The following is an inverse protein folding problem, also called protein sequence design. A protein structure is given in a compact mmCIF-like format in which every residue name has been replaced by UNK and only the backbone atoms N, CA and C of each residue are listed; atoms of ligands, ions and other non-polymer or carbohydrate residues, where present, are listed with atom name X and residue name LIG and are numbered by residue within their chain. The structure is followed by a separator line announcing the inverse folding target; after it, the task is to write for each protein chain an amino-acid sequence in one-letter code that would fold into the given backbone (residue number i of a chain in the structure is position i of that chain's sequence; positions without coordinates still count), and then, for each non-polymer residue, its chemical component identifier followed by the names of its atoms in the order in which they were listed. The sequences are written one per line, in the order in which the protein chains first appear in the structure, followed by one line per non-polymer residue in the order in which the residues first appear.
data_IF_612253418818
#
_entry.id   IF_612253418818
#
_cell.length_a   1.000
_cell.length_b   1.000
_cell.length_c   1.000
_cell.angle_alpha   90.00
_cell.angle_beta   90.00
_cell.angle_gamma   90.00
#
_symmetry.space_group_name_H-M   'P 1'
#
loop_
_entity.id
_entity.type
_entity.pdbx_description
1 polymer ?
#
# COMPACT_ATOMS: atom_id res chain seq x y z
N UNK A 1 17.76 47.51 -8.08
CA UNK A 1 17.68 46.63 -7.02
C UNK A 1 17.90 46.24 -5.81
N UNK A 2 17.82 45.37 -5.21
CA UNK A 2 16.82 45.42 -3.74
C UNK A 2 18.35 44.51 -3.14
N UNK A 3 19.37 45.40 -3.07
CA UNK A 3 20.53 44.15 -2.53
C UNK A 3 20.72 43.55 -0.73
N UNK A 4 19.90 43.93 -0.77
CA UNK A 4 19.50 43.31 1.13
C UNK A 4 18.33 43.24 1.59
N UNK A 5 17.67 42.18 1.78
CA UNK A 5 16.11 42.49 2.27
C UNK A 5 16.43 42.57 4.29
N UNK A 6 16.76 42.96 5.24
CA UNK A 6 17.65 43.00 6.46
C UNK A 6 16.09 42.64 7.16
N UNK A 7 15.65 41.98 7.89
CA UNK A 7 14.60 41.78 8.92
C UNK A 7 13.13 42.66 8.44
N UNK A 8 12.33 41.80 7.23
CA UNK A 8 11.53 42.13 7.46
C UNK A 8 9.74 41.52 8.19
N UNK A 9 10.17 43.33 8.89
CA UNK A 9 8.99 43.02 9.43
C UNK A 9 7.36 42.42 9.22
N UNK A 10 6.81 42.26 9.93
CA UNK A 10 5.26 42.04 9.83
C UNK A 10 4.76 42.15 8.01
N UNK A 11 4.27 41.21 7.25
CA UNK A 11 4.14 41.84 5.98
C UNK A 11 2.39 41.45 5.88
N UNK A 12 1.96 42.53 6.11
CA UNK A 12 0.36 42.72 6.93
C UNK A 12 -0.56 42.40 5.50
N UNK A 13 0.19 42.55 4.94
CA UNK A 13 -0.79 42.57 3.31
C UNK A 13 0.33 41.63 1.99
N UNK A 14 0.06 40.34 1.40
CA UNK A 14 0.42 39.88 0.19
C UNK A 14 -0.64 39.96 -1.12
N UNK A 15 -0.71 40.86 -1.31
CA UNK A 15 -1.76 40.71 -2.76
C UNK A 15 -0.73 40.42 -4.10
N UNK A 16 -1.37 39.51 -4.81
CA UNK A 16 -0.88 39.17 -5.62
C UNK A 16 0.69 37.77 -5.84
N UNK A 17 0.06 36.95 -4.71
CA UNK A 17 0.74 35.53 -4.89
C UNK A 17 0.21 34.90 -5.41
N UNK A 18 0.39 34.66 -6.43
CA UNK A 18 -0.37 33.47 -7.07
C UNK A 18 0.31 32.42 -7.81
N UNK A 19 1.35 31.92 -7.03
CA UNK A 19 1.89 30.44 -6.88
C UNK A 19 2.95 30.66 -5.18
N UNK A 20 2.24 30.15 -4.52
CA UNK A 20 3.55 29.82 -3.37
C UNK A 20 3.56 28.42 -4.02
N UNK A 21 4.78 28.29 -4.70
CA UNK A 21 5.23 27.08 -5.04
C UNK A 21 6.41 26.14 -4.33
N UNK A 22 6.16 26.44 -2.60
CA UNK A 22 6.49 25.76 -1.27
C UNK A 22 6.08 25.61 -0.26
N UNK A 23 4.55 25.58 -0.04
CA UNK A 23 4.61 24.96 1.09
C UNK A 23 4.43 23.44 0.76
N UNK A 24 5.94 22.62 1.56
CA UNK A 24 6.01 21.85 1.42
C UNK A 24 4.64 21.27 2.25
N UNK A 25 4.08 20.36 1.70
CA UNK A 25 2.99 19.57 2.25
C UNK A 25 3.67 18.42 3.26
N UNK A 26 3.00 18.60 4.47
CA UNK A 26 3.92 17.90 5.45
C UNK A 26 3.43 16.58 5.19
N UNK A 27 4.76 16.14 4.75
CA UNK A 27 4.65 14.01 3.72
C UNK A 27 3.93 13.96 5.04
N UNK A 28 2.62 13.39 4.83
CA UNK A 28 1.84 12.16 5.53
C UNK A 28 2.60 11.37 6.03
N UNK A 29 2.95 11.04 6.82
CA UNK A 29 3.90 10.09 7.75
C UNK A 29 3.06 8.43 7.22
N UNK A 30 4.01 8.10 6.47
CA UNK A 30 3.04 6.49 5.98
C UNK A 30 3.21 5.48 7.50
N UNK A 31 2.22 5.04 8.08
CA UNK A 31 2.18 3.99 8.63
C UNK A 31 2.36 2.25 7.96
N UNK A 32 3.39 1.64 8.48
CA UNK A 32 3.38 0.54 8.23
C UNK A 32 2.45 -0.63 8.37
N UNK A 33 2.12 -1.54 7.89
CA UNK A 33 1.59 -2.52 8.17
C UNK A 33 2.15 -4.16 7.49
N UNK A 34 2.06 -5.15 8.59
CA UNK A 34 2.84 -6.76 8.31
C UNK A 34 2.06 -7.41 8.63
N UNK A 35 1.76 -7.98 7.21
CA UNK A 35 1.21 -9.41 7.58
C UNK A 35 1.78 -10.73 7.17
N UNK A 36 2.41 -11.48 8.10
CA UNK A 36 2.79 -13.10 7.95
C UNK A 36 1.59 -14.16 7.98
N UNK A 37 1.43 -14.83 6.83
CA UNK A 37 0.41 -15.30 6.43
C UNK A 37 -0.22 -16.88 7.53
N UNK A 38 -1.42 -16.74 7.46
CA UNK A 38 -1.70 -17.83 8.32
C UNK A 38 -2.27 -19.14 7.37
N UNK A 39 -2.03 -20.44 7.95
CA UNK A 39 -3.07 -21.58 6.69
C UNK A 39 -4.60 -20.82 6.05
N UNK A 40 -4.61 -20.17 5.58
CA UNK A 40 -5.75 -19.41 5.51
C UNK A 40 -5.69 -18.36 3.84
N UNK A 41 -6.52 -17.94 3.46
CA UNK A 41 -6.73 -17.21 2.54
C UNK A 41 -6.39 -15.34 3.25
N UNK A 42 -5.91 -15.06 4.10
CA UNK A 42 -5.56 -13.91 4.82
C UNK A 42 -6.32 -12.94 4.81
N UNK A 43 -7.99 -12.67 4.66
CA UNK A 43 -9.10 -11.68 4.18
C UNK A 43 -8.81 -11.06 5.34
N UNK A 44 -8.30 -9.72 5.35
CA UNK A 44 -8.42 -8.68 6.57
C UNK A 44 -8.51 -7.23 5.88
N UNK A 45 -9.28 -6.44 7.02
CA UNK A 45 -9.04 -5.30 6.72
C UNK A 45 -8.10 -4.07 7.34
N UNK A 46 -6.82 -3.47 6.33
CA UNK A 46 -5.91 -2.85 7.04
C UNK A 46 -6.05 -1.60 7.56
N UNK A 47 -7.36 -0.89 6.52
CA UNK A 47 -7.57 0.10 7.70
C UNK A 47 -9.19 0.83 6.38
N UNK A 48 -10.09 1.24 6.89
CA UNK A 48 -11.34 2.42 6.65
C UNK A 48 -11.10 3.64 6.43
N UNK A 49 -11.44 4.17 5.33
CA UNK A 49 -11.57 5.45 4.69
C UNK A 49 -10.66 5.82 3.60
N UNK A 50 -10.08 6.57 3.41
CA UNK A 50 -9.59 7.03 2.39
C UNK A 50 -7.95 6.77 2.85
N UNK A 51 -7.51 5.80 2.05
CA UNK A 51 -5.66 5.52 1.99
C UNK A 51 -4.99 5.75 1.02
N UNK A 52 -3.82 5.19 0.94
CA UNK A 52 -2.75 5.55 -0.51
C UNK A 52 -1.93 4.87 0.21
N UNK A 53 -1.65 3.42 -0.84
CA UNK A 53 -0.39 2.17 -1.12
C UNK A 53 0.73 3.23 -1.35
N UNK A 54 1.76 3.18 -0.46
CA UNK A 54 3.31 4.26 -0.86
C UNK A 54 4.09 3.24 -1.37
N UNK A 55 3.91 1.75 -0.53
CA UNK A 55 5.18 0.56 -0.93
C UNK A 55 4.68 -0.22 -0.62
N UNK A 56 4.79 -1.33 -1.35
CA UNK A 56 4.59 -3.01 -0.94
C UNK A 56 6.07 -3.76 -1.32
N UNK A 57 5.83 -4.52 -0.03
CA UNK A 57 6.98 -5.61 -0.75
C UNK A 57 6.52 -6.75 -0.13
N UNK A 58 6.75 -7.55 -0.52
CA UNK A 58 5.88 -9.25 -0.22
C UNK A 58 7.06 -10.68 -0.57
N UNK A 59 7.40 -11.37 0.22
CA UNK A 59 7.99 -12.80 -0.03
C UNK A 59 7.66 -14.13 -0.19
N UNK A 60 7.74 -15.11 -0.39
CA UNK A 60 7.07 -16.18 -0.68
C UNK A 60 8.60 -16.89 -0.59
N UNK A 61 7.70 -18.26 0.46
CA UNK A 61 9.00 -19.06 1.19
C UNK A 61 8.66 -20.38 -0.02
N UNK A 62 7.17 -20.59 -0.71
CA UNK A 62 6.56 -21.40 -0.86
C UNK A 62 7.19 -21.58 -2.54
N UNK A 63 7.18 -23.00 -2.70
CA UNK A 63 7.69 -23.48 -4.62
C UNK A 63 6.50 -23.10 -5.72
N UNK A 64 5.21 -22.97 -4.74
CA UNK A 64 4.45 -22.43 -6.06
C UNK A 64 4.03 -21.04 -5.73
N UNK A 65 3.59 -20.22 -6.82
CA UNK A 65 3.28 -18.94 -6.76
C UNK A 65 2.47 -18.34 -5.95
N UNK A 66 2.22 -16.89 -5.45
CA UNK A 66 1.39 -16.67 -4.98
C UNK A 66 0.76 -15.30 -5.13
N UNK A 67 -0.35 -14.81 -4.83
CA UNK A 67 -1.23 -13.85 -4.95
C UNK A 67 -1.98 -12.82 -3.75
N UNK A 68 -1.18 -11.53 -3.51
CA UNK A 68 -1.97 -11.05 -2.76
C UNK A 68 -2.55 -10.17 -3.44
N UNK A 69 -3.88 -9.91 -2.87
CA UNK A 69 -5.09 -8.96 -3.33
C UNK A 69 -5.67 -8.26 -2.57
N UNK A 70 -5.27 -6.70 -3.02
CA UNK A 70 -5.70 -5.70 -2.37
C UNK A 70 -7.33 -5.07 -2.56
N UNK A 71 -7.96 -4.81 -1.98
CA UNK A 71 -9.45 -4.38 -1.80
C UNK A 71 -9.61 -3.05 -1.66
N UNK A 72 -10.54 -2.63 -2.07
CA UNK A 72 -11.05 -0.82 -1.98
C UNK A 72 -12.00 -1.27 -1.29
N UNK A 73 -12.19 -1.13 0.16
CA UNK A 73 -13.33 -1.93 1.01
C UNK A 73 -13.34 -1.03 2.20
N UNK A 74 -14.39 -0.85 2.80
CA UNK A 74 -14.29 -0.17 4.30
C UNK A 74 -14.35 -1.57 5.41
N UNK A 75 -14.81 -2.73 4.73
CA UNK A 75 -14.84 -3.58 5.63
C UNK A 75 -14.15 -4.69 5.11
N UNK A 76 -13.57 -6.41 5.98
CA UNK A 76 -12.66 -6.95 5.54
C UNK A 76 -13.65 -7.76 4.16
N UNK A 77 -12.56 -8.13 3.02
CA UNK A 77 -13.10 -8.69 2.12
C UNK A 77 -13.70 -10.14 2.40
N UNK A 78 -14.46 -10.33 1.49
CA UNK A 78 -15.00 -11.41 1.46
C UNK A 78 -14.16 -12.01 -0.05
N UNK A 79 -13.42 -12.83 0.46
CA UNK A 79 -12.23 -13.55 -0.49
C UNK A 79 -13.34 -14.69 -1.21
N UNK A 80 -13.19 -14.39 -2.53
CA UNK A 80 -13.85 -15.13 -3.63
C UNK A 80 -14.97 -14.62 -4.20
N UNK A 81 -16.02 -13.18 -3.70
CA UNK A 81 -16.71 -12.72 -3.83
C UNK A 81 -16.65 -11.52 -4.22
N UNK A 82 -15.77 -10.63 -3.42
CA UNK A 82 -15.81 -9.46 -3.79
C UNK A 82 -14.57 -9.58 -4.87
N UNK A 83 -14.25 -8.60 -5.66
CA UNK A 83 -13.38 -8.13 -6.86
C UNK A 83 -12.68 -7.57 -6.17
N UNK A 84 -11.09 -7.84 -6.22
CA UNK A 84 -10.10 -6.71 -6.21
C UNK A 84 -9.76 -5.74 -6.70
N UNK A 85 -9.48 -5.12 -6.45
CA UNK A 85 -8.65 -3.14 -6.77
C UNK A 85 -7.50 -4.33 -7.83
N UNK A 86 -6.79 -4.34 -7.10
CA UNK A 86 -5.45 -5.11 -7.35
C UNK A 86 -4.47 -6.29 -6.89
N UNK A 87 -4.45 -7.22 -7.88
CA UNK A 87 -3.41 -8.29 -7.57
C UNK A 87 -2.20 -8.26 -7.98
N UNK A 88 -1.73 -8.89 -6.85
CA UNK A 88 -0.12 -8.72 -7.03
C UNK A 88 0.71 -9.86 -6.95
N UNK A 89 1.32 -10.70 -8.19
CA UNK A 89 1.75 -11.94 -8.12
C UNK A 89 3.24 -11.84 -7.46
N UNK A 90 3.15 -12.72 -6.69
CA UNK A 90 4.73 -13.40 -5.69
C UNK A 90 5.27 -14.41 -5.87
N UNK A 91 6.44 -14.41 -6.62
CA UNK A 91 6.59 -15.85 -7.17
C UNK A 91 7.04 -16.83 -6.59
N UNK A 92 7.07 -18.14 -6.64
CA UNK A 92 7.59 -19.11 -5.58
C UNK A 92 9.42 -18.99 -6.00
N UNK A 93 9.39 -20.06 -5.09
CA UNK A 93 10.91 -19.88 -5.02
C UNK A 93 11.83 -21.33 -5.31
N UNK A 94 12.63 -21.81 -5.18
CA UNK A 94 13.05 -23.30 -4.86
C UNK A 94 13.58 -23.14 -3.19
N UNK A 95 14.07 -24.59 -3.05
CA UNK A 95 14.12 -25.16 -1.57
C UNK A 95 14.78 -23.96 -1.06
N UNK A 96 15.09 -23.45 0.13
CA UNK A 96 15.87 -22.34 0.74
C UNK A 96 16.23 -20.96 0.30
N UNK A 97 15.07 -20.97 -0.79
CA UNK A 97 15.58 -19.68 -1.45
C UNK A 97 14.02 -18.80 -1.32
N UNK A 98 14.07 -17.93 -1.72
CA UNK A 98 12.90 -16.62 -1.53
C UNK A 98 12.38 -16.00 -2.78
N UNK A 99 10.98 -16.10 -3.00
CA UNK A 99 10.44 -15.27 -4.55
C UNK A 99 10.50 -13.48 -3.69
N UNK A 100 10.01 -12.73 -4.46
CA UNK A 100 9.87 -11.57 -3.88
C UNK A 100 9.45 -10.82 -4.97
N UNK A 101 8.88 -9.47 -4.65
CA UNK A 101 7.91 -8.54 -5.32
C UNK A 101 8.04 -7.39 -4.53
N UNK A 102 8.34 -6.32 -5.27
CA UNK A 102 8.25 -4.75 -5.12
C UNK A 102 7.62 -4.03 -5.65
N UNK A 103 6.35 -3.16 -5.10
CA UNK A 103 5.55 -1.94 -5.65
C UNK A 103 6.23 -0.83 -4.90
N UNK A 104 6.26 0.29 -5.50
CA UNK A 104 6.29 1.49 -5.19
C UNK A 104 5.74 2.51 -6.25
N UNK A 105 4.18 3.04 -6.07
CA UNK A 105 3.49 3.74 -6.84
C UNK A 105 3.78 4.98 -6.88
N UNK A 106 5.05 5.50 -6.07
CA UNK A 106 5.20 6.83 -6.12
C UNK A 106 4.52 7.67 -4.67
N UNK A 107 5.24 9.08 -5.03
CA UNK A 107 4.67 9.74 -3.48
C UNK A 107 3.22 10.06 -2.94
N UNK A 108 2.27 9.91 -4.17
CA UNK A 108 1.12 10.08 -3.70
C UNK A 108 0.22 9.00 -3.69
N UNK A 109 1.06 7.81 -3.38
CA UNK A 109 0.48 6.25 -3.57
C UNK A 109 -0.37 5.69 -4.85
N UNK A 110 -1.26 4.93 -4.79
CA UNK A 110 -2.08 4.33 -5.17
C UNK A 110 -3.41 4.21 -4.31
N UNK A 111 -4.19 4.80 -4.64
CA UNK A 111 -5.34 5.31 -3.49
C UNK A 111 -6.73 4.40 -3.44
N UNK A 112 -7.36 4.02 -2.34
CA UNK A 112 -8.13 3.47 -1.92
C UNK A 112 -9.39 4.19 -1.54
N UNK A 113 -9.88 4.90 -1.67
CA UNK A 113 -11.10 6.19 -1.14
C UNK A 113 -11.77 5.54 -0.08
N UNK A 114 -12.12 4.26 -0.14
CA UNK A 114 -13.43 3.05 0.95
C UNK A 114 -12.35 2.96 1.77
N UNK A 115 -11.46 2.41 2.23
CA UNK A 115 -10.58 1.65 2.94
C UNK A 115 -10.07 0.61 2.08
N UNK A 116 -8.51 -0.07 2.38
CA UNK A 116 -7.90 -0.91 2.18
C UNK A 116 -7.79 -2.34 2.75
N UNK A 117 -8.31 -3.26 2.04
CA UNK A 117 -8.22 -4.74 2.56
C UNK A 117 -7.27 -5.43 2.09
N UNK A 118 -7.11 -6.69 2.34
CA UNK A 118 -5.95 -7.59 1.89
C UNK A 118 -6.22 -8.92 2.01
N UNK A 119 -5.97 -10.09 1.28
CA UNK A 119 -5.78 -11.24 1.04
C UNK A 119 -4.90 -11.49 0.29
N UNK A 120 -4.53 -12.82 0.70
CA UNK A 120 -3.67 -13.80 0.34
C UNK A 120 -3.83 -15.33 -0.66
N UNK A 121 -4.16 -15.43 -2.07
CA UNK A 121 -4.77 -16.72 -2.54
C UNK A 121 -3.35 -17.67 -3.30
N UNK A 122 -3.43 -18.96 -3.30
CA UNK A 122 -2.93 -19.74 -4.56
C UNK A 122 -2.73 -19.45 -5.77
N UNK A 123 -4.37 -18.56 -6.21
CA UNK A 123 -4.64 -18.67 -7.54
C UNK A 123 -4.77 -17.02 -7.60
N UNK A 124 -4.96 -16.29 -9.13
CA UNK A 124 -4.79 -15.42 -9.71
C UNK A 124 -6.55 -14.67 -10.12
N UNK A 125 -7.06 -15.90 -10.29
CA UNK A 125 -8.58 -15.58 -10.62
C UNK A 125 -9.37 -15.02 -9.39
N UNK A 126 -10.36 -13.95 -9.36
CA UNK A 126 -10.65 -12.51 -8.48
C UNK A 126 -11.48 -14.26 -7.41
N UNK A 127 -12.01 -14.63 -7.91
CA UNK A 127 -12.89 -16.02 -7.12
C UNK A 127 -11.76 -17.01 -6.82
N UNK A 128 -10.88 -16.63 -6.24
CA UNK A 128 -9.78 -17.86 -5.99
C UNK A 128 -10.02 -17.43 -4.76
N UNK A 129 -9.88 -18.68 -3.95
CA UNK A 129 -10.23 -19.31 -2.57
C UNK A 129 -9.22 -20.39 -2.21
N UNK A 130 -7.64 -20.16 -2.64
CA UNK A 130 -6.83 -21.07 -2.25
C UNK A 130 -5.90 -21.01 -1.34
N UNK A 131 -5.99 -21.44 -0.06
CA UNK A 131 -5.32 -20.80 0.93
C UNK A 131 -4.13 -21.29 0.52
N UNK A 132 -3.30 -20.20 1.12
CA UNK A 132 -1.62 -20.51 1.17
C UNK A 132 -1.25 -21.20 2.53
N UNK A 133 0.26 -21.34 2.84
CA UNK A 133 0.38 -22.40 3.83
C UNK A 133 1.10 -21.22 4.81
N UNK A 134 0.68 -21.43 6.06
CA UNK A 134 1.33 -20.76 7.48
C UNK A 134 3.04 -20.12 7.29
N UNK A 135 3.21 -19.09 7.67
CA UNK A 135 4.78 -18.46 7.13
C UNK A 135 5.01 -18.31 5.99
N UNK A 136 4.11 -19.06 4.57
CA UNK A 136 4.67 -18.50 3.31
C UNK A 136 5.09 -17.31 2.93
N UNK A 137 4.01 -16.47 2.88
CA UNK A 137 4.12 -15.24 2.38
C UNK A 137 4.07 -14.47 3.76
N UNK A 138 5.05 -13.39 3.70
CA UNK A 138 5.17 -12.37 4.32
C UNK A 138 4.90 -11.56 3.34
N UNK A 139 4.23 -10.17 4.14
CA UNK A 139 3.81 -8.98 3.23
C UNK A 139 4.25 -7.72 3.88
N UNK A 140 4.85 -6.91 3.59
CA UNK A 140 5.38 -5.23 4.08
C UNK A 140 4.53 -4.10 3.51
N UNK A 141 3.76 -3.28 3.77
CA UNK A 141 3.13 -2.37 3.13
C UNK A 141 3.32 -1.34 3.73
N UNK A 142 3.40 0.08 2.62
CA UNK A 142 3.69 1.17 3.75
C UNK A 142 2.15 2.34 3.47
N UNK A 143 1.37 2.94 4.31
CA UNK A 143 0.33 3.55 3.35
C UNK A 143 -0.09 4.54 3.95
N UNK A 144 -0.82 5.89 3.45
CA UNK A 144 -1.18 7.35 4.45
C UNK A 144 -2.42 6.86 4.86
N UNK A 145 -2.63 7.61 5.69
CA UNK A 145 -4.28 7.95 5.96
C UNK A 145 -4.68 9.66 5.21
#
# INVERSE_FOLDING_TARGET
QISSVGSLGTVSTVTGVTTVTTAGTPAVPATAYFLNSAASTNGALIITGTSGLCAFYASNSGTAVAFVKLYNKATAPVVGTDVPEMIIRVPGAAAGDVGQTELTPGFNGYRFPLGLGIAITGGAADADTTAVAAGQVKVKLSRTV
#
